data_IF_634985177019
#
_entry.id   IF_634985177019
#
_cell.length_a   1.000
_cell.length_b   1.000
_cell.length_c   1.000
_cell.angle_alpha   90.00
_cell.angle_beta   90.00
_cell.angle_gamma   90.00
#
_symmetry.space_group_name_H-M   'P 1'
#
loop_
_entity.id
_entity.type
_entity.pdbx_description
1 polymer ?
#
# COMPACT_ATOMS: atom_id res chain seq x y z
N UNK A 1 11.48 -16.15 4.59
CA UNK A 1 11.94 -15.54 3.61
C UNK A 1 11.31 -14.85 2.59
N UNK A 2 11.78 -13.32 2.38
CA UNK A 2 10.89 -12.32 1.95
C UNK A 2 11.07 -12.58 0.42
N UNK A 3 9.67 -12.78 -0.33
CA UNK A 3 9.57 -12.71 -1.61
C UNK A 3 10.11 -11.61 -2.09
N UNK A 4 10.74 -11.44 -3.82
CA UNK A 4 11.37 -10.49 -4.35
C UNK A 4 9.77 -9.61 -4.87
N UNK A 5 9.78 -9.02 -4.73
CA UNK A 5 8.61 -7.67 -5.06
C UNK A 5 9.62 -7.16 -6.36
N UNK A 6 8.55 -6.45 -6.68
CA UNK A 6 9.33 -5.84 -8.42
C UNK A 6 9.60 -3.66 -7.88
N UNK A 7 9.88 -3.96 -6.95
CA UNK A 7 9.88 -2.43 -6.20
C UNK A 7 10.78 -2.59 -5.01
N UNK A 8 11.02 -1.32 -4.42
CA UNK A 8 11.79 -1.33 -3.24
C UNK A 8 11.14 -1.19 -1.76
N UNK A 9 10.73 -1.84 -1.28
CA UNK A 9 9.61 -2.48 -0.28
C UNK A 9 10.80 -1.66 1.73
N UNK A 10 11.35 -1.69 0.85
CA UNK A 10 12.05 -0.51 2.25
C UNK A 10 11.79 0.67 2.27
N UNK A 11 11.66 1.07 0.88
CA UNK A 11 11.73 2.40 0.66
C UNK A 11 9.91 2.57 0.79
N UNK A 12 8.72 1.98 0.75
CA UNK A 12 8.04 2.14 0.77
C UNK A 12 7.95 1.87 2.11
N UNK A 13 8.22 1.38 2.85
CA UNK A 13 7.88 1.37 4.53
C UNK A 13 8.10 2.58 5.25
N UNK A 14 9.43 2.71 4.68
CA UNK A 14 10.13 4.06 5.56
C UNK A 14 9.03 5.36 5.08
N UNK A 15 8.60 5.27 3.81
CA UNK A 15 8.02 6.61 3.82
C UNK A 15 6.51 6.56 4.34
N UNK A 16 6.22 5.31 4.57
CA UNK A 16 4.82 5.37 4.86
C UNK A 16 4.88 5.46 6.77
N UNK A 17 5.90 4.76 7.30
CA UNK A 17 6.00 5.26 8.59
C UNK A 17 6.37 6.47 9.21
N UNK A 18 7.01 7.55 8.29
CA UNK A 18 7.63 9.05 8.48
C UNK A 18 5.99 9.59 8.54
N UNK A 19 4.83 8.81 7.45
CA UNK A 19 3.60 9.49 7.47
C UNK A 19 2.63 9.34 8.74
N UNK A 20 2.98 8.24 9.50
CA UNK A 20 2.09 7.49 10.37
C UNK A 20 1.25 6.61 10.25
N UNK A 21 1.81 5.81 8.97
CA UNK A 21 0.96 4.58 8.96
C UNK A 21 1.67 3.57 9.62
N UNK A 22 0.73 2.76 9.97
CA UNK A 22 1.19 2.00 11.33
C UNK A 22 0.94 0.42 10.66
N UNK A 23 -0.05 -0.21 9.26
CA UNK A 23 -0.25 -1.10 8.87
C UNK A 23 0.27 -0.96 6.97
N UNK A 24 0.58 -1.57 6.78
CA UNK A 24 0.74 -1.80 5.09
C UNK A 24 0.38 -3.16 4.71
N UNK A 25 -0.80 -3.11 3.79
CA UNK A 25 -0.75 -4.59 3.24
C UNK A 25 -0.91 -4.22 1.87
N UNK A 26 -0.20 -5.22 1.06
CA UNK A 26 -0.91 -5.11 -0.72
C UNK A 26 -2.11 -6.42 -1.19
N UNK A 27 -2.65 -5.65 -1.95
CA UNK A 27 -3.50 -6.77 -2.70
C UNK A 27 -3.60 -6.27 -4.32
N UNK A 28 -4.59 -6.79 -4.80
CA UNK A 28 -4.02 -7.03 -6.41
C UNK A 28 -3.08 -7.75 -7.31
N UNK A 29 -2.80 -7.60 -8.45
CA UNK A 29 -1.85 -7.98 -9.24
C UNK A 29 -0.49 -8.37 -8.31
N UNK A 30 0.10 -7.56 -7.52
CA UNK A 30 1.30 -7.64 -7.08
C UNK A 30 1.37 -8.47 -5.62
N UNK A 31 -0.03 -8.17 -5.21
CA UNK A 31 -0.29 -9.10 -3.95
C UNK A 31 -0.35 -10.82 -4.71
N UNK A 32 -0.80 -11.18 -5.78
CA UNK A 32 -0.52 -12.24 -6.05
C UNK A 32 0.03 -13.11 -7.30
N UNK A 33 1.06 -12.21 -6.94
CA UNK A 33 2.45 -12.87 -7.78
C UNK A 33 2.62 -12.46 -9.31
N UNK A 34 1.19 -11.55 -9.83
CA UNK A 34 0.87 -11.48 -11.29
C UNK A 34 1.67 -10.87 -11.93
N UNK A 35 2.12 -9.31 -10.79
CA UNK A 35 2.67 -8.09 -11.62
C UNK A 35 3.98 -8.10 -12.45
N UNK A 36 3.79 -6.90 -13.48
CA UNK A 36 4.77 -6.98 -13.72
C UNK A 36 5.51 -5.04 -13.56
N UNK A 37 7.08 -5.18 -14.06
CA UNK A 37 7.30 -4.17 -14.10
C UNK A 37 6.79 -2.66 -14.41
N UNK A 38 5.46 -3.01 -15.00
CA UNK A 38 4.50 -1.68 -15.21
C UNK A 38 3.08 -2.07 -14.59
N UNK A 39 3.01 -2.73 -13.69
CA UNK A 39 1.68 -3.05 -12.51
C UNK A 39 1.53 -2.08 -12.11
N UNK A 40 0.41 -1.46 -11.45
CA UNK A 40 0.11 -0.39 -10.68
C UNK A 40 0.29 -1.15 -9.09
N UNK A 41 1.00 -0.62 -8.10
CA UNK A 41 0.91 -1.23 -6.56
C UNK A 41 -0.21 -0.57 -6.02
N UNK A 42 -0.70 -1.73 -5.51
CA UNK A 42 -2.36 -1.46 -5.19
C UNK A 42 -2.07 -1.58 -3.57
N UNK A 43 -2.21 -0.47 -2.75
CA UNK A 43 -1.83 -0.76 -1.03
C UNK A 43 -3.40 -0.69 -0.46
N UNK A 44 -3.66 -1.49 0.75
CA UNK A 44 -4.27 -0.45 1.59
C UNK A 44 -3.31 -0.19 2.83
N UNK A 45 -3.49 1.09 3.71
CA UNK A 45 -2.77 1.31 4.66
C UNK A 45 -4.12 1.59 5.78
N UNK A 46 -3.05 1.34 6.77
CA UNK A 46 -3.65 2.29 8.34
C UNK A 46 -3.00 3.38 9.09
N UNK A 47 -3.62 4.03 9.50
CA UNK A 47 -2.45 5.47 10.19
C UNK A 47 -3.04 5.59 11.58
N UNK A 48 -2.12 5.66 12.27
CA UNK A 48 -2.30 5.66 13.84
C UNK A 48 -3.19 7.15 14.08
N UNK A 49 -3.23 8.12 13.27
CA UNK A 49 -4.20 8.80 13.95
C UNK A 49 -4.93 9.57 12.21
N UNK A 50 -5.71 10.07 12.28
CA UNK A 50 -6.77 10.86 11.35
C UNK A 50 -5.71 11.66 10.65
N UNK A 51 -5.89 11.69 9.29
CA UNK A 51 -4.93 12.53 8.41
C UNK A 51 -5.52 13.39 7.24
N UNK A 52 -5.42 14.50 6.87
CA UNK A 52 -5.98 15.34 5.80
C UNK A 52 -5.76 14.76 4.47
N UNK A 53 -6.90 14.68 4.10
CA UNK A 53 -7.00 14.06 2.47
C UNK A 53 -6.20 14.86 1.64
N UNK A 54 -5.40 15.74 1.38
CA UNK A 54 -4.32 16.56 1.21
C UNK A 54 -2.69 15.66 1.19
N UNK A 55 -2.90 15.56 2.91
CA UNK A 55 -1.55 14.74 3.06
C UNK A 55 -1.23 13.48 2.89
N UNK A 56 -2.95 12.60 2.20
CA UNK A 56 -3.29 11.61 2.06
C UNK A 56 -2.55 11.65 0.57
N UNK A 57 -3.48 12.43 -0.25
CA UNK A 57 -2.70 12.48 -1.68
C UNK A 57 -1.32 12.74 -2.10
N UNK A 58 -0.61 13.48 -1.14
CA UNK A 58 0.69 13.74 -1.28
C UNK A 58 1.74 12.24 -1.07
N UNK A 59 1.03 11.78 -0.02
CA UNK A 59 1.68 10.64 -0.08
C UNK A 59 1.88 9.39 -0.71
N UNK A 60 0.81 9.72 -1.43
CA UNK A 60 0.55 8.67 -2.70
C UNK A 60 1.23 8.81 -3.58
N UNK A 61 1.70 10.18 -4.15
CA UNK A 61 2.32 10.69 -4.82
C UNK A 61 3.61 10.27 -4.41
N UNK A 62 4.18 11.11 -3.72
CA UNK A 62 5.56 10.53 -2.78
C UNK A 62 6.32 9.06 -3.30
N UNK A 63 5.16 8.00 -2.77
CA UNK A 63 5.10 6.78 -3.15
C UNK A 63 5.38 6.70 -4.34
N UNK A 64 4.52 7.07 -5.15
CA UNK A 64 4.67 6.59 -6.93
C UNK A 64 5.96 7.29 -7.46
N UNK A 65 6.39 8.31 -6.96
CA UNK A 65 7.78 8.81 -7.42
C UNK A 65 8.71 8.46 -6.76
N UNK A 66 8.80 8.00 -5.39
CA UNK A 66 9.73 6.82 -5.21
C UNK A 66 9.96 5.64 -5.77
N UNK A 67 9.23 4.91 -5.89
CA UNK A 67 9.07 3.78 -6.27
C UNK A 67 8.81 3.27 -7.92
N UNK A 68 8.88 4.46 -8.81
CA UNK A 68 8.96 4.57 -10.36
C UNK A 68 7.31 3.57 -11.04
N UNK A 69 6.54 3.90 -10.08
CA UNK A 69 5.38 3.88 -10.88
C UNK A 69 4.38 4.16 -10.22
N UNK A 70 3.10 4.29 -11.18
CA UNK A 70 2.04 4.51 -9.71
C UNK A 70 1.13 3.53 -8.80
N UNK A 71 1.16 3.88 -7.57
CA UNK A 71 0.80 3.47 -6.36
C UNK A 71 -0.60 4.28 -6.36
N UNK A 72 -1.57 3.05 -6.06
CA UNK A 72 -2.76 3.63 -5.22
C UNK A 72 -3.17 3.25 -4.30
N UNK A 73 -2.88 4.20 -3.33
CA UNK A 73 -3.14 3.91 -1.70
C UNK A 73 -4.55 3.86 -1.06
N UNK A 74 -5.58 3.00 -0.45
CA UNK A 74 -6.49 2.88 0.09
C UNK A 74 -6.85 2.75 1.24
N UNK A 75 -7.62 3.36 2.34
CA UNK A 75 -7.58 2.60 3.30
C UNK A 75 -8.54 1.76 3.96
N UNK A 76 -8.46 1.09 4.90
CA UNK A 76 -9.64 0.01 5.04
C UNK A 76 -10.98 0.59 4.95
N UNK A 77 -11.28 1.97 5.91
CA UNK A 77 -12.99 2.81 5.95
C UNK A 77 -12.73 2.94 4.37
N UNK A 78 -12.57 3.05 3.38
CA UNK A 78 -12.74 3.48 1.97
C UNK A 78 -12.63 2.45 1.05
N UNK A 79 -12.41 1.12 1.99
CA UNK A 79 -12.95 0.22 0.71
C UNK A 79 -14.50 -0.22 1.03
N UNK A 80 -15.37 -0.25 -0.09
CA UNK A 80 -16.86 -0.43 0.06
C UNK A 80 -16.90 -2.24 1.02
N UNK A 81 -17.84 -2.63 0.86
CA UNK A 81 -18.48 -3.65 1.79
C UNK A 81 -18.26 -4.26 0.45
N UNK A 82 -18.29 -4.42 -0.28
CA UNK A 82 -18.92 -5.28 -1.52
C UNK A 82 -17.33 -5.92 -2.09
N UNK A 83 -16.09 -4.89 -2.27
CA UNK A 83 -14.70 -5.43 -2.59
C UNK A 83 -14.22 -5.92 -1.19
N UNK A 84 -14.62 -5.48 -0.03
CA UNK A 84 -13.67 -5.75 1.25
C UNK A 84 -13.51 -7.38 0.94
N UNK A 85 -14.46 -8.58 0.74
CA UNK A 85 -13.84 -9.60 0.84
C UNK A 85 -12.98 -9.98 0.10
N UNK A 86 -13.34 -9.51 -1.60
CA UNK A 86 -12.42 -10.14 -2.70
C UNK A 86 -11.03 -9.46 -2.00
N UNK A 87 -10.58 -8.27 -1.78
CA UNK A 87 -9.93 -7.74 -1.26
C UNK A 87 -8.92 -8.57 -0.04
N UNK A 88 -9.70 -8.86 0.59
CA UNK A 88 -8.90 -9.46 1.84
C UNK A 88 -8.35 -11.27 1.54
N UNK A 89 -8.89 -11.47 0.72
CA UNK A 89 -8.23 -12.99 0.13
C UNK A 89 -6.87 -12.89 -0.56
N UNK A 90 -6.59 -11.26 -1.48
CA UNK A 90 -5.39 -11.29 -2.14
C UNK A 90 -4.69 -10.54 -0.90
N UNK A 91 -5.18 -9.96 0.15
CA UNK A 91 -4.04 -9.53 0.88
C UNK A 91 -2.85 -9.63 1.51
N UNK A 92 -1.72 -9.07 1.63
CA UNK A 92 -0.74 -9.62 2.02
C UNK A 92 0.18 -8.48 2.71
N UNK A 93 0.00 -8.64 4.33
CA UNK A 93 0.38 -7.58 5.00
C UNK A 93 2.03 -7.44 4.76
N UNK A 94 2.69 -6.65 4.83
CA UNK A 94 4.20 -6.41 4.38
C UNK A 94 4.35 -5.60 5.85
N UNK A 95 3.45 -4.66 6.78
CA UNK A 95 4.52 -4.31 7.17
C UNK A 95 3.19 -4.00 8.76
N UNK A 96 3.46 -4.13 9.56
CA UNK A 96 2.21 -3.86 10.95
C UNK A 96 3.54 -3.27 12.18
N UNK A 97 3.13 -2.09 12.73
CA UNK A 97 3.56 -1.64 13.91
C UNK A 97 2.82 -2.52 15.49
N UNK A 98 3.42 -2.21 16.26
CA UNK A 98 2.77 -3.05 17.53
C UNK A 98 3.08 -1.74 18.63
#
# INVERSE_FOLDING_TARGET
>A
MIEELPFDVNKLIELCRQNGVVRIALFGSVARGEANQQSDIDLVVEFSKRISLLRFAALERQLSEALGRRVDLLTEAAISPYLREKIKRDLRVIYEAR
#
